data_IF_046083595942
#
_entry.id   IF_046083595942
#
_cell.length_a   1.000
_cell.length_b   1.000
_cell.length_c   1.000
_cell.angle_alpha   90.00
_cell.angle_beta   90.00
_cell.angle_gamma   90.00
#
_symmetry.space_group_name_H-M   'P 1'
#
loop_
_entity.id
_entity.type
_entity.pdbx_description
1 polymer ?
#
# COMPACT_ATOMS: atom_id res chain seq x y z
N UNK A 1 -43.90 -35.20 -25.17
CA UNK A 1 -42.51 -36.72 -24.64
C UNK A 1 -41.42 -37.18 -25.44
N UNK A 2 -41.24 -36.00 -26.82
CA UNK A 2 -39.93 -36.67 -27.55
C UNK A 2 -38.93 -35.85 -26.74
N UNK A 3 -38.64 -34.80 -26.61
CA UNK A 3 -37.67 -34.08 -25.81
C UNK A 3 -36.55 -34.58 -25.17
N UNK A 4 -37.57 -35.66 -23.86
CA UNK A 4 -36.99 -35.97 -22.53
C UNK A 4 -36.03 -37.33 -23.27
N UNK A 5 -36.05 -38.12 -24.24
CA UNK A 5 -35.29 -39.10 -24.64
C UNK A 5 -34.12 -39.13 -25.71
N UNK A 6 -34.18 -37.54 -26.36
CA UNK A 6 -32.51 -37.01 -26.48
C UNK A 6 -31.93 -36.57 -25.91
N UNK A 7 -32.19 -35.77 -24.49
CA UNK A 7 -31.23 -35.11 -23.47
C UNK A 7 -30.68 -36.89 -22.99
N UNK A 8 -31.59 -38.00 -22.05
CA UNK A 8 -31.27 -39.24 -22.25
C UNK A 8 -29.93 -39.85 -22.96
N UNK A 9 -30.28 -39.64 -24.16
CA UNK A 9 -29.14 -40.74 -25.24
C UNK A 9 -28.05 -39.36 -25.25
N UNK A 10 -28.26 -38.10 -25.40
CA UNK A 10 -26.72 -37.23 -25.31
C UNK A 10 -26.14 -37.72 -23.61
N UNK A 11 -26.90 -37.76 -22.84
CA UNK A 11 -26.52 -37.49 -21.47
C UNK A 11 -25.61 -39.27 -21.45
N UNK A 12 -25.87 -40.33 -22.08
CA UNK A 12 -25.82 -41.79 -22.29
C UNK A 12 -24.54 -41.70 -22.66
N UNK A 13 -24.63 -41.24 -23.90
CA UNK A 13 -23.29 -40.85 -24.83
C UNK A 13 -22.20 -40.42 -24.16
N UNK A 14 -22.42 -38.65 -23.87
CA UNK A 14 -21.50 -38.36 -22.97
C UNK A 14 -20.55 -38.98 -21.81
N UNK A 15 -21.93 -40.03 -21.25
CA UNK A 15 -21.23 -40.65 -19.98
C UNK A 15 -19.80 -42.15 -20.61
N UNK A 16 -20.40 -42.60 -21.46
CA UNK A 16 -19.67 -43.68 -22.43
C UNK A 16 -18.43 -43.20 -22.73
N UNK A 17 -18.25 -41.63 -23.47
CA UNK A 17 -17.51 -41.03 -24.05
C UNK A 17 -16.26 -40.99 -22.79
N UNK A 18 -16.96 -40.65 -21.50
CA UNK A 18 -15.81 -40.36 -20.48
C UNK A 18 -15.33 -41.23 -19.89
N UNK A 19 -15.77 -42.94 -19.95
CA UNK A 19 -15.42 -43.87 -19.35
C UNK A 19 -14.15 -44.68 -20.51
N UNK A 20 -14.16 -43.81 -21.69
CA UNK A 20 -13.30 -44.24 -22.64
C UNK A 20 -11.40 -43.97 -22.49
N UNK A 21 -11.38 -43.43 -21.67
CA UNK A 21 -9.83 -42.57 -21.68
C UNK A 21 -9.41 -43.98 -21.38
N UNK A 22 -8.07 -44.19 -22.18
CA UNK A 22 -7.25 -45.09 -21.91
C UNK A 22 -6.30 -44.93 -20.51
N UNK A 23 -6.25 -45.46 -19.70
CA UNK A 23 -5.23 -45.74 -18.37
C UNK A 23 -3.66 -45.70 -19.39
N UNK A 24 -3.14 -44.74 -19.84
CA UNK A 24 -1.84 -45.10 -19.94
C UNK A 24 -1.21 -45.15 -18.77
N UNK A 25 -0.86 -46.44 -18.64
CA UNK A 25 0.08 -46.61 -17.47
C UNK A 25 1.85 -46.05 -18.33
N UNK A 26 1.83 -44.83 -17.42
CA UNK A 26 2.87 -44.36 -17.75
C UNK A 26 4.24 -45.38 -16.71
N UNK A 27 5.05 -45.89 -17.96
CA UNK A 27 6.20 -46.23 -17.42
C UNK A 27 6.69 -45.17 -16.11
N UNK A 28 6.92 -45.76 -14.51
CA UNK A 28 7.55 -44.89 -13.61
C UNK A 28 8.68 -45.74 -13.05
N UNK A 29 9.80 -45.05 -12.81
CA UNK A 29 11.24 -45.44 -12.25
C UNK A 29 11.41 -45.09 -10.90
N UNK A 30 11.91 -45.53 -10.41
CA UNK A 30 11.93 -45.53 -8.81
C UNK A 30 13.62 -45.04 -8.92
N UNK A 31 13.95 -43.39 -8.45
CA UNK A 31 15.23 -42.99 -7.97
C UNK A 31 15.06 -43.09 -6.54
N UNK A 32 16.81 -43.70 -6.17
CA UNK A 32 16.96 -43.76 -5.00
C UNK A 32 18.58 -42.76 -5.20
N UNK A 33 18.89 -42.20 -4.62
CA UNK A 33 19.88 -41.53 -3.75
C UNK A 33 19.99 -40.89 -2.57
N UNK A 34 21.21 -40.15 -2.16
CA UNK A 34 21.91 -39.39 -1.72
C UNK A 34 22.40 -38.24 -1.62
N UNK A 35 21.82 -36.80 -0.82
CA UNK A 35 22.04 -35.76 -0.94
C UNK A 35 23.30 -35.45 -0.01
N UNK A 36 24.55 -35.09 -0.66
CA UNK A 36 25.09 -34.46 0.37
C UNK A 36 26.01 -32.78 -0.10
N UNK A 37 26.94 -32.44 1.03
CA UNK A 37 27.18 -31.08 0.73
C UNK A 37 28.54 -30.99 0.18
N UNK A 38 29.32 -30.54 -0.69
CA UNK A 38 30.78 -30.08 -1.27
C UNK A 38 31.96 -31.28 0.21
N UNK A 39 31.86 -31.34 1.09
CA UNK A 39 32.28 -31.56 2.02
C UNK A 39 32.28 -32.94 2.36
N UNK A 40 31.19 -33.39 1.84
CA UNK A 40 30.23 -35.27 1.87
C UNK A 40 29.60 -35.31 3.00
N UNK A 41 29.36 -34.22 3.75
CA UNK A 41 28.19 -34.63 4.82
C UNK A 41 26.94 -34.71 4.46
N UNK A 42 26.11 -35.87 5.25
CA UNK A 42 24.48 -35.60 4.42
C UNK A 42 23.80 -34.61 4.28
N UNK A 43 22.92 -33.98 3.43
CA UNK A 43 21.89 -32.86 4.18
C UNK A 43 20.60 -33.70 4.24
N UNK A 44 20.28 -33.21 5.24
CA UNK A 44 18.46 -33.45 5.90
C UNK A 44 17.52 -32.64 5.01
N UNK A 45 17.24 -33.42 4.76
CA UNK A 45 15.43 -32.39 4.30
C UNK A 45 15.54 -31.54 3.15
N UNK A 46 16.84 -31.84 2.81
CA UNK A 46 16.47 -31.88 1.02
C UNK A 46 15.20 -31.79 0.54
N UNK A 47 14.42 -30.95 0.03
CA UNK A 47 13.36 -31.05 -1.21
C UNK A 47 13.52 -31.73 -2.49
N UNK A 48 13.39 -33.07 -2.53
CA UNK A 48 13.26 -33.80 -4.03
C UNK A 48 11.97 -33.82 -4.89
N UNK A 49 11.76 -33.09 -5.47
CA UNK A 49 10.35 -33.05 -6.93
C UNK A 49 10.23 -33.40 -8.01
N UNK A 50 9.87 -33.73 -8.28
CA UNK A 50 9.72 -34.67 -9.64
C UNK A 50 8.76 -33.13 -10.55
N UNK A 51 9.53 -32.63 -11.54
CA UNK A 51 9.20 -31.67 -12.27
C UNK A 51 8.05 -31.44 -12.95
N UNK A 52 6.78 -31.02 -13.13
CA UNK A 52 5.95 -30.69 -13.65
C UNK A 52 4.52 -31.54 -12.90
N UNK A 53 5.00 -31.82 -11.58
CA UNK A 53 4.19 -33.25 -11.10
C UNK A 53 4.18 -32.76 -9.42
N UNK A 54 3.00 -33.07 -8.58
CA UNK A 54 2.70 -32.57 -7.47
C UNK A 54 3.61 -34.12 -6.76
N UNK A 55 4.46 -35.05 -7.08
CA UNK A 55 5.41 -35.91 -6.40
C UNK A 55 6.51 -35.33 -5.79
N UNK A 56 6.68 -35.76 -5.01
CA UNK A 56 8.21 -35.39 -4.07
C UNK A 56 8.60 -35.80 -3.03
N UNK A 57 9.48 -35.68 -2.37
CA UNK A 57 10.26 -36.52 -0.87
C UNK A 57 10.96 -35.38 -0.14
N UNK A 58 11.31 -35.64 0.76
CA UNK A 58 12.16 -35.00 1.43
C UNK A 58 13.44 -36.33 2.08
N UNK A 59 14.67 -35.56 2.03
CA UNK A 59 16.21 -36.53 2.51
C UNK A 59 15.56 -36.69 3.94
N UNK A 60 16.60 -37.83 4.31
CA UNK A 60 16.19 -38.40 6.00
C UNK A 60 17.63 -37.98 6.07
N UNK A 61 18.16 -38.35 7.64
CA UNK A 61 18.64 -37.94 9.04
C UNK A 61 20.35 -38.45 8.06
N UNK A 62 20.42 -39.39 7.16
CA UNK A 62 22.01 -39.78 6.22
C UNK A 62 21.57 -39.17 4.95
N UNK A 63 20.71 -38.34 5.11
CA UNK A 63 21.12 -37.69 3.23
C UNK A 63 20.00 -38.72 2.24
N UNK A 64 19.40 -39.59 2.43
CA UNK A 64 18.76 -40.85 1.59
C UNK A 64 17.24 -39.97 1.32
N UNK A 65 17.07 -40.29 -0.02
CA UNK A 65 15.90 -40.09 -0.44
C UNK A 65 15.54 -41.25 -1.32
N UNK A 66 13.86 -41.81 -1.84
CA UNK A 66 13.54 -42.46 -2.60
C UNK A 66 12.08 -41.78 -3.52
N UNK A 67 11.98 -41.58 -4.48
CA UNK A 67 11.23 -40.80 -5.45
C UNK A 67 10.53 -41.39 -7.26
N UNK A 68 9.35 -41.98 -7.17
CA UNK A 68 8.82 -42.63 -8.31
C UNK A 68 8.33 -41.61 -9.37
N UNK A 69 9.32 -42.05 -9.69
CA UNK A 69 9.57 -41.17 -11.66
C UNK A 69 8.74 -41.19 -12.75
N UNK A 70 8.02 -40.87 -13.33
CA UNK A 70 7.12 -41.11 -14.92
C UNK A 70 8.29 -41.10 -15.62
N UNK A 71 8.44 -41.58 -16.92
CA UNK A 71 9.69 -41.87 -17.69
C UNK A 71 9.11 -40.09 -18.48
N UNK A 72 10.50 -40.20 -18.69
CA UNK A 72 11.04 -38.32 -19.39
C UNK A 72 10.34 -37.75 -18.46
N UNK A 73 10.43 -37.69 -17.10
CA UNK A 73 10.29 -36.44 -16.23
C UNK A 73 11.80 -36.07 -15.62
N UNK A 74 12.22 -34.94 -15.22
CA UNK A 74 13.05 -34.66 -14.39
C UNK A 74 12.73 -34.33 -12.83
N UNK A 75 14.16 -34.47 -12.19
CA UNK A 75 13.93 -34.15 -10.95
C UNK A 75 15.01 -32.98 -10.11
N UNK A 76 14.18 -32.62 -9.57
CA UNK A 76 14.42 -31.07 -8.73
C UNK A 76 15.22 -31.64 -7.43
N UNK A 77 16.07 -30.94 -7.06
CA UNK A 77 17.16 -31.56 -5.58
C UNK A 77 17.33 -29.95 -4.72
N UNK A 78 16.75 -29.59 -3.78
CA UNK A 78 16.50 -27.74 -3.76
C UNK A 78 16.73 -28.38 -2.08
N UNK A 79 17.85 -27.54 -1.46
CA UNK A 79 18.08 -27.22 0.02
C UNK A 79 17.87 -25.54 0.03
N UNK A 80 18.27 -25.33 1.52
CA UNK A 80 18.05 -23.60 1.57
C UNK A 80 19.35 -23.28 1.20
N UNK A 81 20.51 -22.26 0.77
CA UNK A 81 21.85 -22.16 1.30
C UNK A 81 22.33 -23.10 0.34
N UNK A 82 21.75 -24.06 -0.76
CA UNK A 82 22.40 -24.50 -2.02
C UNK A 82 21.73 -24.37 -3.24
N UNK A 83 22.75 -24.21 -4.47
CA UNK A 83 22.02 -24.33 -5.53
C UNK A 83 21.28 -25.50 -5.82
N UNK A 84 20.23 -25.29 -6.41
CA UNK A 84 18.89 -26.05 -7.05
C UNK A 84 19.68 -26.65 -8.25
N UNK A 85 19.20 -28.17 -8.15
CA UNK A 85 20.01 -28.57 -9.20
C UNK A 85 18.89 -29.95 -9.88
N UNK A 86 18.75 -29.67 -11.19
CA UNK A 86 17.94 -30.93 -11.78
C UNK A 86 18.49 -31.95 -12.77
N UNK A 87 17.85 -32.78 -12.27
CA UNK A 87 18.92 -33.99 -12.99
C UNK A 87 17.64 -34.82 -13.56
N UNK A 88 18.11 -35.45 -14.91
CA UNK A 88 17.36 -35.96 -16.01
C UNK A 88 18.27 -37.71 -16.45
N UNK A 89 19.02 -37.89 -15.62
CA UNK A 89 19.75 -39.05 -15.66
C UNK A 89 20.03 -39.60 -13.88
N UNK A 90 19.09 -40.66 -13.77
CA UNK A 90 18.96 -41.33 -12.31
C UNK A 90 19.91 -42.92 -12.41
N UNK A 91 21.04 -42.37 -12.97
CA UNK A 91 22.19 -43.34 -12.69
C UNK A 91 23.15 -43.11 -11.82
N UNK A 92 23.20 -41.54 -11.23
CA UNK A 92 24.24 -41.19 -9.99
C UNK A 92 23.03 -41.44 -8.73
N UNK A 93 23.94 -41.96 -7.97
CA UNK A 93 23.42 -42.18 -6.68
C UNK A 93 23.64 -41.05 -5.35
N UNK A 94 24.83 -40.60 -5.36
CA UNK A 94 25.84 -39.64 -4.93
C UNK A 94 25.06 -38.07 -5.27
N UNK A 95 24.68 -37.50 -4.67
CA UNK A 95 23.95 -36.00 -5.38
C UNK A 95 24.71 -35.33 -4.78
N UNK A 96 25.93 -34.53 -5.20
CA UNK A 96 26.51 -33.32 -4.32
C UNK A 96 25.76 -32.00 -4.78
N UNK A 97 25.10 -31.16 -3.78
CA UNK A 97 24.69 -30.16 -3.59
C UNK A 97 26.31 -28.87 -3.66
N UNK A 98 26.35 -27.85 -4.44
CA UNK A 98 27.01 -26.57 -3.86
C UNK A 98 26.50 -25.86 -2.93
N UNK A 99 26.81 -25.23 -1.96
CA UNK A 99 26.57 -24.33 -1.39
C UNK A 99 26.38 -23.14 -2.35
N UNK A 100 24.74 -22.32 -2.50
CA UNK A 100 24.97 -21.14 -3.10
C UNK A 100 25.70 -20.11 -1.98
N UNK A 101 26.82 -19.81 -2.49
CA UNK A 101 27.33 -18.89 -2.26
C UNK A 101 27.20 -17.11 -3.05
N UNK A 102 26.47 -17.87 -3.87
CA UNK A 102 25.53 -16.69 -4.02
C UNK A 102 24.16 -16.56 -3.02
N UNK A 103 24.75 -16.18 -1.66
CA UNK A 103 24.09 -15.49 -0.89
C UNK A 103 23.66 -14.08 -1.79
N UNK A 104 22.66 -13.91 -1.83
CA UNK A 104 22.14 -12.85 -2.85
C UNK A 104 22.28 -11.59 -1.83
N UNK A 105 23.70 -11.09 -2.30
CA UNK A 105 24.22 -10.04 -2.06
C UNK A 105 23.32 -8.95 -2.01
N UNK A 106 22.42 -8.80 -0.81
CA UNK A 106 21.77 -8.14 -1.10
C UNK A 106 22.51 -6.32 -0.81
N UNK A 107 22.38 -5.94 -2.26
CA UNK A 107 23.47 -4.78 -2.65
C UNK A 107 22.40 -3.62 -1.53
N UNK A 108 22.63 -3.06 -0.73
CA UNK A 108 22.09 -1.63 -0.14
C UNK A 108 22.68 -0.23 -1.05
N UNK A 109 22.06 0.32 -1.71
CA UNK A 109 22.34 1.88 -1.82
C UNK A 109 22.64 2.45 -0.44
N UNK A 110 24.01 2.98 -0.04
CA UNK A 110 24.41 3.99 0.90
C UNK A 110 24.75 5.03 0.38
N UNK A 111 23.99 5.90 0.72
CA UNK A 111 24.78 7.43 -0.02
C UNK A 111 25.19 7.41 -1.11
N UNK A 112 26.40 7.99 -1.35
CA UNK A 112 27.03 7.84 -3.00
C UNK A 112 27.62 6.63 -3.78
N UNK A 113 26.98 5.46 -3.18
CA UNK A 113 27.45 3.84 -3.43
C UNK A 113 26.97 2.94 -2.98
N UNK A 114 27.34 1.98 -3.65
CA UNK A 114 26.94 0.59 -3.08
C UNK A 114 27.41 -0.29 -2.30
N UNK A 115 26.93 -0.84 -1.04
CA UNK A 115 27.28 -1.80 -0.16
C UNK A 115 26.84 -2.90 -0.29
N UNK A 116 27.75 -3.98 0.37
CA UNK A 116 27.06 -5.05 0.55
C UNK A 116 26.03 -5.03 1.77
N UNK A 117 24.70 -5.57 2.35
CA UNK A 117 24.26 -5.31 3.94
C UNK A 117 24.81 -6.29 4.99
N UNK A 118 26.04 -7.39 4.81
CA UNK A 118 26.71 -7.67 5.68
C UNK A 118 27.86 -6.66 5.85
N UNK A 119 28.12 -5.44 5.29
CA UNK A 119 29.22 -4.53 5.53
C UNK A 119 28.59 -3.57 5.95
N UNK A 120 27.62 -3.26 6.15
CA UNK A 120 26.79 -1.54 7.22
C UNK A 120 26.81 -1.71 8.31
N UNK A 121 27.98 -1.10 9.29
CA UNK A 121 27.63 -0.71 10.22
C UNK A 121 26.76 -0.30 10.84
N UNK A 122 25.95 0.59 10.03
CA UNK A 122 24.75 1.51 10.51
C UNK A 122 23.46 0.71 10.83
N UNK A 123 22.64 1.04 11.33
CA UNK A 123 21.44 1.00 11.74
C UNK A 123 20.79 1.32 10.29
N UNK A 124 20.11 0.28 9.21
CA UNK A 124 19.91 0.37 7.97
C UNK A 124 18.50 -0.62 7.83
N UNK A 125 17.30 -0.39 7.40
CA UNK A 125 16.89 -1.54 7.06
C UNK A 125 16.27 -1.60 6.05
N UNK A 126 15.96 -2.59 5.13
CA UNK A 126 15.12 -2.85 4.03
C UNK A 126 13.93 -2.92 4.14
N UNK A 127 13.00 -2.77 2.76
CA UNK A 127 11.72 -2.98 3.08
C UNK A 127 11.66 -3.89 2.06
N UNK A 128 11.13 -5.28 2.28
CA UNK A 128 10.54 -7.00 1.28
C UNK A 128 9.49 -5.99 0.41
N UNK A 129 10.07 -5.67 -0.93
CA UNK A 129 9.56 -4.95 -2.14
C UNK A 129 8.19 -6.12 -2.51
N UNK A 130 8.67 -7.18 -2.57
CA UNK A 130 7.49 -8.30 -2.84
C UNK A 130 6.00 -7.94 -2.00
N UNK A 131 6.03 -7.73 -1.17
CA UNK A 131 5.05 -7.76 0.09
C UNK A 131 4.21 -6.67 -0.10
N UNK A 132 4.79 -5.65 -0.76
CA UNK A 132 4.03 -4.04 -0.88
C UNK A 132 3.42 -4.19 -2.20
N UNK A 133 4.07 -4.89 -3.18
CA UNK A 133 3.53 -4.24 -4.69
C UNK A 133 2.36 -4.72 -5.45
N UNK A 134 1.57 -5.40 -4.62
CA UNK A 134 0.05 -6.00 -4.79
C UNK A 134 -0.67 -5.13 -3.89
N UNK A 135 -0.07 -4.21 -3.13
CA UNK A 135 -1.27 -2.92 -2.19
C UNK A 135 -1.89 -2.77 -3.46
N UNK A 136 -2.97 -2.03 -3.31
CA UNK A 136 -4.27 -1.30 -3.48
C UNK A 136 -3.76 0.07 -2.65
N UNK A 137 -2.98 0.32 -2.52
CA UNK A 137 -2.92 1.74 -1.58
C UNK A 137 -2.37 2.80 -2.16
N UNK A 138 -3.12 4.33 -2.14
CA UNK A 138 -2.65 5.43 -2.88
C UNK A 138 -1.74 6.07 -2.71
N UNK A 139 -1.14 5.68 -1.17
CA UNK A 139 -0.01 5.92 -0.90
C UNK A 139 1.18 5.03 -0.49
N UNK A 140 2.37 5.38 -0.92
CA UNK A 140 3.49 4.69 -0.55
C UNK A 140 3.69 4.51 1.07
N UNK A 141 3.94 5.33 1.86
CA UNK A 141 4.09 5.30 3.04
C UNK A 141 3.42 4.60 3.81
N UNK A 142 1.73 4.57 3.56
CA UNK A 142 1.21 3.88 3.91
C UNK A 142 1.38 1.95 3.80
N UNK A 143 1.78 1.61 3.09
CA UNK A 143 2.37 0.21 2.91
C UNK A 143 3.46 -0.02 3.88
N UNK A 144 4.19 1.08 3.76
CA UNK A 144 5.64 0.71 5.23
C UNK A 144 5.27 0.53 6.35
N UNK A 145 3.85 0.84 6.96
CA UNK A 145 3.46 0.35 8.20
C UNK A 145 3.25 -0.49 8.56
N UNK A 146 4.30 -0.58 9.77
CA UNK A 146 4.42 -2.20 10.33
C UNK A 146 5.80 -3.49 9.95
N UNK A 147 6.69 -2.29 8.90
CA UNK A 147 7.37 -3.35 8.11
C UNK A 147 8.67 -3.30 8.44
N UNK A 148 9.10 -2.25 9.05
CA UNK A 148 10.33 -1.33 9.51
C UNK A 148 10.03 -1.28 10.74
N UNK A 149 11.05 -1.83 11.92
CA UNK A 149 11.51 -1.49 12.91
C UNK A 149 11.65 0.28 13.57
N UNK A 150 10.93 0.76 14.33
CA UNK A 150 11.35 2.43 14.76
C UNK A 150 10.59 3.31 13.62
N UNK A 151 9.69 3.07 12.89
CA UNK A 151 9.01 3.76 11.36
C UNK A 151 7.72 3.78 12.07
N UNK A 152 7.39 5.18 12.04
CA UNK A 152 5.69 5.23 12.74
C UNK A 152 5.28 5.88 11.23
N UNK A 153 3.88 5.49 10.82
CA UNK A 153 3.39 5.90 9.69
C UNK A 153 2.06 6.65 10.39
N UNK A 154 1.43 7.47 10.27
CA UNK A 154 0.48 8.00 10.56
C UNK A 154 -0.07 8.83 9.13
N UNK A 155 -1.97 8.57 9.40
CA UNK A 155 -2.36 9.37 7.88
C UNK A 155 -2.72 8.73 6.48
N UNK A 156 -2.64 9.39 5.53
CA UNK A 156 -2.88 9.14 4.30
C UNK A 156 -3.86 8.10 3.92
N UNK A 157 -4.09 6.77 4.44
CA UNK A 157 -5.35 6.00 3.31
C UNK A 157 -6.57 6.32 4.06
N UNK A 158 -7.44 7.50 5.08
CA UNK A 158 -8.58 7.10 5.23
C UNK A 158 -8.91 8.30 4.49
N UNK A 159 -8.40 8.84 4.10
CA UNK A 159 -8.94 10.01 2.38
C UNK A 159 -8.33 9.86 1.31
N UNK A 160 -9.04 9.68 0.25
CA UNK A 160 -8.12 9.78 -1.19
C UNK A 160 -7.49 11.09 -1.41
N UNK A 161 -6.21 10.66 -1.70
CA UNK A 161 -5.39 11.91 -2.03
C UNK A 161 -4.71 12.69 -1.00
N UNK A 162 -4.54 11.96 0.86
CA UNK A 162 -4.15 12.36 1.24
C UNK A 162 -2.17 11.61 1.43
N UNK A 163 -1.67 12.63 1.92
CA UNK A 163 -0.37 11.95 2.52
C UNK A 163 -0.11 11.83 3.74
N UNK A 164 0.33 10.14 3.95
CA UNK A 164 1.13 9.61 4.65
C UNK A 164 2.42 10.57 5.24
N UNK A 165 2.16 10.65 6.77
CA UNK A 165 3.15 11.13 7.35
C UNK A 165 4.28 9.47 7.86
N UNK A 166 5.34 9.92 7.85
CA UNK A 166 6.37 9.16 8.30
C UNK A 166 7.54 9.49 9.25
N UNK A 167 7.52 9.15 10.49
CA UNK A 167 8.13 9.21 11.66
C UNK A 167 9.55 8.24 11.69
N UNK A 168 10.61 8.15 12.18
CA UNK A 168 11.36 7.66 12.29
C UNK A 168 11.79 8.09 13.56
N UNK A 169 11.91 7.36 14.26
CA UNK A 169 12.23 7.11 15.83
C UNK A 169 11.54 8.02 16.93
N UNK A 170 10.41 8.45 16.58
CA UNK A 170 9.73 9.04 17.12
C UNK A 170 10.15 10.55 17.57
N UNK A 171 10.68 11.42 16.80
CA UNK A 171 10.92 12.80 17.57
C UNK A 171 10.01 13.62 17.34
N UNK A 172 9.22 13.58 18.42
CA UNK A 172 7.95 14.41 18.67
C UNK A 172 8.22 15.77 19.94
N UNK A 173 9.42 15.52 20.39
CA UNK A 173 10.03 16.45 21.18
C UNK A 173 9.85 18.60 20.87
N UNK A 174 10.25 18.67 19.44
CA UNK A 174 10.29 20.18 19.26
C UNK A 174 9.11 20.48 17.97
N UNK A 175 8.25 20.13 17.56
CA UNK A 175 7.11 19.97 16.46
C UNK A 175 6.05 21.25 17.48
N UNK A 176 6.27 21.28 18.17
CA UNK A 176 5.15 22.78 19.26
C UNK A 176 5.86 23.82 19.38
N UNK A 177 7.18 24.20 18.87
CA UNK A 177 8.27 25.01 19.08
C UNK A 177 8.10 26.00 17.38
N UNK A 178 7.01 25.61 16.50
CA UNK A 178 6.92 25.95 15.22
C UNK A 178 8.14 25.95 14.29
N UNK A 179 8.25 24.56 14.27
CA UNK A 179 9.06 24.12 13.50
C UNK A 179 8.83 22.67 12.59
N UNK A 180 8.21 22.32 11.33
CA UNK A 180 7.60 21.35 10.82
C UNK A 180 8.72 20.18 10.45
N UNK A 181 9.70 20.13 11.45
CA UNK A 181 11.04 19.16 10.92
C UNK A 181 11.02 17.80 11.52
N UNK A 182 9.59 16.97 11.39
CA UNK A 182 9.88 15.45 11.91
C UNK A 182 10.24 14.77 10.89
N UNK A 183 9.94 15.18 10.15
CA UNK A 183 9.65 14.22 8.64
C UNK A 183 11.31 13.74 8.46
N UNK A 184 11.13 12.86 7.91
CA UNK A 184 12.88 12.21 7.40
C UNK A 184 13.27 12.99 5.65
N UNK A 185 14.55 12.73 5.63
CA UNK A 185 14.80 13.74 4.06
C UNK A 185 14.55 12.01 3.20
N UNK A 186 13.70 12.72 2.37
CA UNK A 186 13.73 11.61 0.91
C UNK A 186 14.90 11.60 -0.22
N UNK A 187 15.19 10.79 -0.36
CA UNK A 187 16.21 10.57 -1.29
C UNK A 187 16.05 9.62 -2.65
N UNK A 188 15.11 9.91 -3.56
CA UNK A 188 15.07 9.00 -4.72
C UNK A 188 16.04 8.89 -5.87
N UNK A 189 16.56 7.94 -6.39
CA UNK A 189 17.20 7.70 -7.69
C UNK A 189 18.72 8.39 -7.15
N UNK A 190 19.05 8.80 -6.25
CA UNK A 190 20.22 9.60 -5.56
C UNK A 190 19.68 11.56 -5.85
N UNK A 191 18.67 11.34 -6.40
CA UNK A 191 17.59 13.33 -6.01
C UNK A 191 17.73 13.33 -4.62
N UNK A 192 18.20 14.41 -4.09
CA UNK A 192 17.77 14.50 -2.10
C UNK A 192 16.99 15.88 -2.84
N UNK A 193 15.37 15.49 -2.39
CA UNK A 193 14.29 16.37 -2.14
C UNK A 193 14.06 17.29 -0.93
N UNK A 194 14.10 18.36 -1.00
CA UNK A 194 13.39 19.40 -0.19
C UNK A 194 13.14 18.98 0.61
N UNK A 195 13.23 19.59 2.00
CA UNK A 195 11.77 18.60 2.79
C UNK A 195 11.23 20.00 3.17
N UNK A 196 11.14 20.91 3.14
CA UNK A 196 10.57 22.73 3.28
C UNK A 196 10.13 23.35 1.93
N UNK A 197 9.07 22.98 1.14
CA UNK A 197 9.09 24.27 0.15
C UNK A 197 8.55 25.34 0.89
N UNK A 198 8.43 26.68 0.89
CA UNK A 198 7.13 27.89 1.28
C UNK A 198 7.01 28.41 -0.31
N UNK A 199 4.99 27.55 -0.61
CA UNK A 199 4.78 28.03 -2.03
C UNK A 199 3.44 28.88 -1.09
N UNK A 200 3.47 30.49 -1.25
CA UNK A 200 2.55 31.42 -0.50
C UNK A 200 2.66 31.21 0.75
N UNK A 201 1.21 30.89 1.42
CA UNK A 201 1.02 30.84 2.40
C UNK A 201 1.20 29.12 3.32
N UNK A 202 1.53 28.28 2.45
CA UNK A 202 1.59 27.03 2.31
C UNK A 202 2.93 26.42 2.42
N UNK A 203 3.49 25.61 3.15
CA UNK A 203 4.43 24.73 3.58
C UNK A 203 4.55 23.41 3.41
N UNK A 204 5.08 23.05 2.18
CA UNK A 204 4.83 21.40 1.81
C UNK A 204 6.48 20.72 1.66
N UNK A 205 6.00 19.65 2.08
CA UNK A 205 6.69 18.58 2.11
C UNK A 205 7.10 17.97 0.57
N UNK A 206 8.07 18.44 -0.17
CA UNK A 206 7.75 17.93 -1.87
C UNK A 206 8.71 16.51 -1.98
N UNK A 207 9.53 16.27 -1.21
CA UNK A 207 9.80 14.99 -0.77
C UNK A 207 8.98 13.84 -0.40
N UNK A 208 8.19 14.00 0.68
CA UNK A 208 7.30 12.96 1.43
C UNK A 208 6.07 13.23 -0.10
N UNK A 209 5.80 14.29 -0.74
CA UNK A 209 4.75 14.07 -1.73
C UNK A 209 5.64 13.28 -2.84
N UNK A 210 6.62 13.91 -3.31
CA UNK A 210 6.82 12.65 -3.96
C UNK A 210 7.24 11.26 -4.10
N UNK A 211 6.90 10.67 -2.59
CA UNK A 211 7.79 9.48 -2.14
C UNK A 211 6.33 8.73 -2.33
N UNK A 212 5.22 9.67 -1.30
CA UNK A 212 3.90 9.06 -1.55
C UNK A 212 3.42 8.93 -2.58
N UNK A 213 3.77 9.48 -3.78
CA UNK A 213 2.72 9.71 -4.69
C UNK A 213 3.89 8.16 -5.88
N UNK A 214 4.85 7.79 -5.26
CA UNK A 214 5.49 6.63 -6.48
C UNK A 214 4.96 5.30 -6.42
N UNK A 215 4.67 4.82 -7.36
CA UNK A 215 4.34 3.54 -7.57
C UNK A 215 4.97 2.22 -7.16
N UNK A 216 4.61 1.28 -6.44
CA UNK A 216 5.16 0.04 -5.15
C UNK A 216 5.69 -0.31 -6.88
N UNK A 217 5.41 -0.60 -8.02
CA UNK A 217 5.61 -1.60 -8.79
C UNK A 217 6.75 -1.32 -9.69
N UNK A 218 7.50 0.27 -9.45
CA UNK A 218 8.60 0.62 -10.21
C UNK A 218 9.76 0.68 -9.58
N UNK A 219 9.63 0.32 -8.17
CA UNK A 219 10.87 0.25 -7.35
C UNK A 219 11.23 -0.74 -6.70
N UNK A 220 13.04 -0.71 -7.24
CA UNK A 220 13.51 -2.05 -6.82
C UNK A 220 14.12 -2.06 -5.32
N UNK A 221 13.62 -0.99 -4.62
CA UNK A 221 14.47 -1.22 -3.28
C UNK A 221 14.00 0.37 -2.62
N UNK A 222 13.62 -0.07 -1.07
CA UNK A 222 13.76 0.98 -0.07
C UNK A 222 14.20 0.56 1.23
N UNK A 223 15.41 1.81 1.75
CA UNK A 223 16.04 1.66 2.74
C UNK A 223 15.79 2.64 3.37
N UNK A 224 15.64 2.75 4.97
CA UNK A 224 15.62 3.16 5.76
C UNK A 224 16.69 3.56 6.70
N UNK A 225 17.51 4.53 6.33
CA UNK A 225 18.54 4.90 7.29
C UNK A 225 18.62 5.67 8.67
N UNK A 226 18.43 5.20 9.32
CA UNK A 226 18.76 5.73 11.32
C UNK A 226 19.84 6.15 11.55
N UNK A 227 20.08 7.04 12.58
CA UNK A 227 21.46 7.24 13.12
C UNK A 227 22.25 7.78 12.53
N UNK A 228 23.76 7.21 12.67
CA UNK A 228 24.97 7.24 11.91
C UNK A 228 24.66 7.10 10.69
N UNK A 229 23.98 6.18 10.04
CA UNK A 229 23.75 5.50 9.16
C UNK A 229 23.33 7.20 7.56
N UNK A 230 22.28 8.03 8.56
CA UNK A 230 21.99 8.92 7.85
C UNK A 230 22.83 10.16 7.57
N UNK A 231 24.01 9.99 8.77
CA UNK A 231 24.73 11.01 8.50
C UNK A 231 25.76 11.66 7.66
N UNK A 232 25.86 10.95 6.72
CA UNK A 232 26.59 11.27 5.02
C UNK A 232 25.26 12.28 4.12
N UNK A 233 24.17 11.84 5.12
CA UNK A 233 23.06 13.54 3.93
C UNK A 233 23.88 14.53 4.48
N UNK A 234 24.52 14.64 5.63
CA UNK A 234 24.86 15.97 6.76
C UNK A 234 23.33 16.32 7.24
N UNK A 235 23.31 17.55 8.11
CA UNK A 235 22.18 18.12 9.29
C UNK A 235 20.78 17.73 8.95
N UNK A 236 20.93 17.49 7.53
CA UNK A 236 19.20 17.79 7.19
C UNK A 236 18.57 16.01 7.26
N UNK A 237 19.34 14.97 7.67
CA UNK A 237 19.32 13.96 8.15
C UNK A 237 19.15 13.12 9.29
N UNK A 238 18.75 14.66 10.05
CA UNK A 238 18.68 14.72 12.00
C UNK A 238 17.68 12.98 11.93
N UNK A 239 16.62 13.51 11.21
CA UNK A 239 15.10 12.30 11.44
C UNK A 239 15.23 11.30 10.22
N UNK A 240 16.48 11.20 10.33
CA UNK A 240 16.86 9.79 9.56
C UNK A 240 16.63 10.03 7.57
N UNK A 241 17.03 8.88 6.80
CA UNK A 241 16.65 9.13 5.43
C UNK A 241 15.96 8.00 4.78
N UNK A 242 15.11 8.48 4.25
CA UNK A 242 14.39 7.19 3.11
C UNK A 242 14.86 7.26 2.00
N UNK A 243 15.78 5.91 1.36
CA UNK A 243 16.31 5.90 0.25
C UNK A 243 15.27 5.13 -0.90
N UNK A 244 15.40 6.05 -1.79
CA UNK A 244 14.50 5.12 -2.58
C UNK A 244 15.44 4.31 -3.82
N UNK A 245 15.65 3.33 -4.60
CA UNK A 245 15.96 2.68 -5.90
C UNK A 245 14.66 2.46 -6.82
N UNK A 246 14.90 3.19 -7.79
CA UNK A 246 13.86 2.55 -8.79
C UNK A 246 14.39 1.49 -9.80
N UNK A 247 13.45 0.78 -10.41
CA UNK A 247 13.97 -0.40 -11.05
C UNK A 247 14.24 -0.05 -12.81
N UNK A 248 15.34 -0.39 -13.11
CA UNK A 248 16.07 0.10 -14.27
C UNK A 248 16.31 -0.47 -15.66
N UNK A 249 16.48 -0.33 -16.31
CA UNK A 249 16.58 -1.65 -17.65
C UNK A 249 17.57 -2.41 -17.39
N UNK A 250 17.37 -3.98 -17.73
CA UNK A 250 18.83 -4.67 -17.31
C UNK A 250 18.81 -5.41 -18.90
N UNK A 251 20.25 -6.31 -19.23
CA UNK A 251 20.31 -6.58 -20.21
C UNK A 251 19.78 -7.70 -20.77
N UNK A 252 19.01 -8.21 -21.69
CA UNK A 252 17.94 -9.17 -22.00
C UNK A 252 16.91 -8.72 -23.24
N UNK A 253 15.89 -9.96 -23.56
CA UNK A 253 14.84 -9.30 -24.29
C UNK A 253 13.86 -8.35 -23.89
N UNK A 254 12.91 -8.31 -24.09
CA UNK A 254 12.22 -6.87 -23.93
C UNK A 254 10.96 -7.30 -23.39
N UNK A 255 10.83 -7.21 -21.77
CA UNK A 255 9.69 -7.94 -20.96
C UNK A 255 8.79 -6.87 -20.55
N UNK A 256 7.68 -6.93 -20.71
CA UNK A 256 6.14 -6.28 -20.38
C UNK A 256 5.79 -6.48 -18.99
N UNK A 257 5.08 -6.36 -18.25
CA UNK A 257 4.48 -7.09 -17.33
C UNK A 257 2.82 -5.88 -17.16
N UNK A 258 2.19 -6.58 -16.85
CA UNK A 258 0.72 -5.72 -16.27
C UNK A 258 0.14 -6.16 -15.17
N UNK A 259 0.32 -5.29 -14.29
CA UNK A 259 -0.54 -5.57 -12.65
C UNK A 259 -1.62 -4.93 -12.57
N UNK A 260 -3.30 -5.77 -12.25
CA UNK A 260 -4.02 -4.88 -12.48
C UNK A 260 -4.51 -5.43 -10.23
N UNK A 261 -4.46 -4.24 -9.71
CA UNK A 261 -5.61 -4.38 -7.88
C UNK A 261 -6.41 -3.66 -7.57
N UNK A 262 -7.65 -4.35 -7.48
CA UNK A 262 -8.71 -3.70 -6.94
C UNK A 262 -9.11 -4.12 -5.62
N UNK A 263 -9.49 -3.08 -4.90
CA UNK A 263 -9.83 -2.97 -3.56
C UNK A 263 -11.01 -2.11 -3.22
N UNK A 264 -11.14 -2.71 -1.67
CA UNK A 264 -12.72 -1.78 -1.19
C UNK A 264 -12.72 -1.57 0.25
N UNK A 265 -12.30 -0.12 0.17
CA UNK A 265 -11.91 0.58 1.45
C UNK A 265 -13.10 0.45 2.51
N UNK A 266 -13.63 -0.06 3.60
CA UNK A 266 -14.96 0.23 4.61
C UNK A 266 -14.45 0.51 6.22
N UNK A 267 -15.24 0.72 7.14
CA UNK A 267 -15.16 1.01 8.11
C UNK A 267 -15.11 -0.49 8.83
N UNK A 268 -13.58 -0.95 9.42
CA UNK A 268 -13.81 -1.86 10.51
C UNK A 268 -14.75 -2.28 11.32
N UNK A 269 -14.58 -0.77 11.98
CA UNK A 269 -15.53 -0.73 13.43
C UNK A 269 -16.34 0.52 13.60
N UNK A 270 -17.37 0.54 13.75
CA UNK A 270 -17.79 2.37 14.08
C UNK A 270 -18.24 2.66 15.46
N UNK A 271 -18.03 3.98 15.72
CA UNK A 271 -18.07 3.98 17.27
C UNK A 271 -19.76 3.91 17.42
N UNK A 272 -20.20 3.43 17.97
CA UNK A 272 -21.35 3.86 18.68
C UNK A 272 -22.07 4.74 19.33
N UNK A 273 -23.03 5.31 18.29
CA UNK A 273 -23.40 6.64 19.12
C UNK A 273 -24.40 6.46 19.93
N UNK A 274 -24.82 6.84 20.86
CA UNK A 274 -26.51 7.30 21.86
C UNK A 274 -27.21 7.95 20.63
N UNK A 275 -28.19 7.24 20.87
CA UNK A 275 -29.84 7.47 19.82
C UNK A 275 -30.32 8.78 20.58
N UNK A 276 -31.34 9.64 19.65
CA UNK A 276 -31.44 10.48 20.51
C UNK A 276 -32.09 10.48 22.24
N UNK A 277 -33.05 9.86 22.42
CA UNK A 277 -33.26 9.64 23.51
C UNK A 277 -32.15 9.85 24.68
N UNK A 278 -31.19 8.38 24.14
CA UNK A 278 -30.18 8.53 25.22
C UNK A 278 -29.43 9.80 25.30
N UNK A 279 -29.11 10.78 24.19
CA UNK A 279 -28.46 11.79 24.03
C UNK A 279 -29.41 12.77 24.79
N UNK A 280 -30.37 12.59 24.88
CA UNK A 280 -30.94 14.08 26.01
C UNK A 280 -31.27 13.84 27.17
N UNK A 281 -31.44 12.05 27.57
CA UNK A 281 -30.77 12.30 28.72
C UNK A 281 -29.61 12.38 29.18
N UNK A 282 -28.73 11.61 29.10
CA UNK A 282 -27.19 12.35 28.95
C UNK A 282 -26.85 13.92 29.27
N UNK A 283 -27.18 14.85 28.44
CA UNK A 283 -27.58 16.30 28.49
C UNK A 283 -28.04 17.04 29.44
N UNK A 284 -29.25 15.78 29.94
CA UNK A 284 -29.86 16.28 31.54
C UNK A 284 -29.17 16.29 32.27
N UNK A 285 -28.45 14.81 32.72
CA UNK A 285 -27.58 14.51 33.61
C UNK A 285 -26.04 15.20 34.20
N UNK A 286 -25.82 15.86 32.52
CA UNK A 286 -24.59 15.98 32.63
C UNK A 286 -24.65 17.67 33.02
N UNK A 287 -25.54 18.23 32.58
CA UNK A 287 -26.05 19.92 32.75
C UNK A 287 -27.01 19.77 34.25
N UNK A 288 -27.00 18.87 34.90
CA UNK A 288 -27.99 18.90 36.32
C UNK A 288 -26.64 18.38 37.17
N UNK A 289 -25.69 17.58 36.72
CA UNK A 289 -24.90 17.48 37.84
C UNK A 289 -23.41 18.74 38.06
N UNK A 290 -23.14 19.86 36.88
CA UNK A 290 -23.00 21.01 37.17
C UNK A 290 -23.30 21.71 37.92
N UNK A 291 -22.32 21.84 39.11
CA UNK A 291 -22.66 22.32 40.69
C UNK A 291 -22.34 23.97 40.58
N UNK A 292 -21.51 24.22 39.35
CA UNK A 292 -20.81 25.84 39.32
C UNK A 292 -21.60 26.44 38.39
N UNK A 293 -22.65 25.80 37.56
CA UNK A 293 -23.43 26.64 36.46
C UNK A 293 -24.78 27.48 37.46
N UNK A 294 -24.84 28.16 37.68
CA UNK A 294 -25.86 29.39 38.58
C UNK A 294 -26.94 29.48 37.48
N UNK A 295 -26.54 29.43 36.04
CA UNK A 295 -27.22 29.80 35.20
C UNK A 295 -28.09 29.03 34.59
N UNK A 296 -27.83 27.88 34.98
CA UNK A 296 -29.25 26.79 34.18
C UNK A 296 -30.23 27.00 34.40
N UNK A 297 -31.25 27.62 33.25
CA UNK A 297 -32.33 27.45 33.08
C UNK A 297 -33.10 26.38 32.98
N UNK A 298 -33.77 25.76 33.98
CA UNK A 298 -34.11 24.38 33.93
C UNK A 298 -35.67 24.15 32.75
N UNK A 299 -36.32 25.52 32.25
CA UNK A 299 -37.22 25.08 31.20
C UNK A 299 -36.20 25.24 29.94
N UNK A 300 -35.34 25.87 29.53
CA UNK A 300 -34.63 26.44 28.06
C UNK A 300 -33.68 25.80 27.81
N UNK A 301 -32.56 24.66 28.84
CA UNK A 301 -31.49 24.30 28.83
C UNK A 301 -31.32 23.03 28.99
N UNK A 302 -32.84 22.25 29.50
CA UNK A 302 -32.97 20.88 30.16
C UNK A 302 -34.08 20.49 28.96
N UNK A 303 -33.87 19.65 28.37
CA UNK A 303 -34.89 18.39 27.47
C UNK A 303 -36.08 18.01 28.95
N UNK A 304 -37.35 18.72 27.99
CA UNK A 304 -38.71 18.38 29.21
C UNK A 304 -39.09 16.74 28.66
N UNK A 305 -39.73 16.58 30.08
CA UNK A 305 -40.40 15.08 29.64
C UNK A 305 -40.93 14.94 28.44
N UNK A 306 -41.58 15.42 27.89
CA UNK A 306 -42.82 15.59 26.43
C UNK A 306 -41.56 15.29 25.38
N UNK A 307 -40.68 16.61 25.25
CA UNK A 307 -39.40 16.26 24.39
C UNK A 307 -38.60 15.20 24.23
N UNK A 308 -38.12 14.34 25.39
CA UNK A 308 -37.62 13.34 25.68
C UNK A 308 -38.72 12.29 25.27
N UNK A 309 -39.81 12.18 25.81
CA UNK A 309 -40.90 11.00 24.74
C UNK A 309 -40.56 11.44 23.69
N UNK A 310 -40.69 12.25 22.92
CA UNK A 310 -40.69 12.55 21.42
C UNK A 310 -39.39 11.80 20.64
N UNK A 311 -38.25 12.21 21.70
CA UNK A 311 -37.40 11.85 20.79
C UNK A 311 -37.16 10.18 20.99
N UNK A 312 -37.50 9.82 22.03
CA UNK A 312 -37.93 8.12 21.85
C UNK A 312 -38.07 6.90 20.85
N UNK A 313 -38.61 8.10 19.46
CA UNK A 313 -38.58 7.37 18.09
C UNK A 313 -37.92 8.29 17.10
N UNK A 314 -37.13 9.15 17.65
CA UNK A 314 -36.26 9.68 16.66
C UNK A 314 -34.75 9.03 16.55
N UNK A 315 -34.43 8.89 15.46
CA UNK A 315 -32.50 8.08 15.43
C UNK A 315 -32.56 8.67 13.95
N UNK A 316 -31.67 9.97 13.82
CA UNK A 316 -31.28 10.50 12.44
C UNK A 316 -29.86 10.27 12.30
N UNK A 317 -29.30 8.98 12.12
CA UNK A 317 -28.06 8.39 12.56
C UNK A 317 -27.47 8.69 10.75
N UNK A 318 -26.60 10.20 10.70
CA UNK A 318 -26.13 10.64 9.24
C UNK A 318 -24.81 9.21 8.92
N UNK A 319 -23.90 9.10 9.71
CA UNK A 319 -23.20 8.12 8.89
C UNK A 319 -24.22 6.69 8.37
N UNK A 320 -24.94 6.22 8.78
CA UNK A 320 -25.71 5.09 8.31
C UNK A 320 -26.27 6.06 6.74
N UNK A 321 -26.44 6.91 6.41
CA UNK A 321 -26.70 7.75 5.46
C UNK A 321 -25.89 7.71 4.70
N UNK A 322 -24.54 8.43 4.92
CA UNK A 322 -23.86 9.29 3.79
C UNK A 322 -22.81 8.37 4.08
N UNK A 323 -22.38 7.44 4.44
CA UNK A 323 -21.46 6.29 4.75
C UNK A 323 -21.39 5.97 3.67
N UNK A 324 -20.66 4.94 2.37
CA UNK A 324 -20.62 3.82 0.88
C UNK A 324 -18.67 3.53 1.35
N UNK A 325 -19.27 2.22 1.06
CA UNK A 325 -17.52 1.26 0.99
C UNK A 325 -17.62 1.98 -0.51
N UNK A 326 -16.10 2.72 -0.69
CA UNK A 326 -15.32 3.24 -1.62
C UNK A 326 -14.61 2.15 -2.18
N UNK A 327 -14.17 2.53 -3.56
CA UNK A 327 -13.88 1.66 -4.16
C UNK A 327 -12.25 1.65 -4.33
N UNK A 328 -11.54 1.08 -4.80
CA UNK A 328 -10.18 1.36 -5.36
C UNK A 328 -9.94 1.02 -6.41
N UNK A 329 -8.80 0.96 -7.44
CA UNK A 329 -7.96 0.55 -8.39
C UNK A 329 -6.72 0.98 -8.79
N UNK A 330 -5.95 0.16 -9.49
CA UNK A 330 -4.61 0.48 -9.83
C UNK A 330 -4.72 -0.21 -10.56
N UNK A 331 -3.69 0.06 -12.02
CA UNK A 331 -3.27 -0.30 -12.69
C UNK A 331 -1.73 0.45 -13.51
N UNK A 332 -0.90 -1.09 -13.64
CA UNK A 332 0.31 -0.65 -13.42
C UNK A 332 1.03 -1.52 -15.14
N UNK A 333 1.53 -1.03 -16.01
CA UNK A 333 2.40 -1.21 -17.11
C UNK A 333 3.52 -1.06 -17.32
N UNK A 334 4.23 -1.66 -16.99
CA UNK A 334 6.06 -1.21 -17.22
C UNK A 334 6.92 -2.25 -18.12
N UNK A 335 7.91 -1.97 -18.48
CA UNK A 335 8.61 -2.28 -19.98
C UNK A 335 9.99 -2.53 -19.34
N UNK A 336 11.05 -3.47 -19.64
CA UNK A 336 12.11 -3.53 -19.15
C UNK A 336 12.89 -4.27 -20.32
N UNK A 337 14.29 -3.75 -20.70
CA UNK A 337 14.80 -4.37 -21.39
C UNK A 337 16.41 -4.06 -22.08
N UNK A 338 16.74 -4.46 -22.49
CA UNK A 338 18.34 -3.67 -23.34
C UNK A 338 19.50 -4.86 -23.93
N UNK A 339 20.66 -4.40 -24.19
CA UNK A 339 21.76 -4.64 -24.81
C UNK A 339 23.05 -4.57 -23.80
N UNK A 340 23.76 -5.49 -24.31
CA UNK A 340 25.09 -4.76 -23.94
C UNK A 340 25.82 -3.20 -23.65
N UNK A 341 24.92 -2.69 -24.62
CA UNK A 341 25.71 -1.43 -24.58
C UNK A 341 24.35 -0.15 -24.46
N UNK A 342 22.89 -0.84 -24.02
CA UNK A 342 22.11 0.61 -23.90
C UNK A 342 21.12 -0.63 -23.23
N UNK A 343 20.20 0.04 -21.94
CA UNK A 343 19.38 -0.66 -21.18
C UNK A 343 18.55 0.37 -21.15
N UNK A 344 16.84 -0.50 -21.44
CA UNK A 344 15.39 0.98 -21.41
C UNK A 344 15.00 0.28 -20.55
N UNK A 345 14.09 1.07 -19.87
CA UNK A 345 13.06 1.08 -18.96
C UNK A 345 11.85 2.05 -19.33
N UNK A 346 10.36 1.71 -18.88
CA UNK A 346 9.23 2.52 -19.02
C UNK A 346 8.05 1.93 -18.49
N UNK A 347 7.62 3.00 -18.09
CA UNK A 347 6.21 2.43 -17.10
C UNK A 347 5.10 3.41 -16.83
N UNK A 348 3.99 3.18 -17.10
CA UNK A 348 2.82 3.97 -16.79
C UNK A 348 1.96 3.16 -15.90
N UNK A 349 1.49 4.14 -14.59
CA UNK A 349 0.40 3.53 -13.88
C UNK A 349 -1.04 4.87 -13.63
N UNK A 350 -2.41 4.21 -13.84
CA UNK A 350 -3.45 4.86 -12.88
C UNK A 350 -3.46 3.99 -11.86
N UNK A 351 -4.23 5.40 -10.66
CA UNK A 351 -4.44 4.81 -9.99
C UNK A 351 -5.92 5.22 -9.71
N UNK A 352 -7.04 5.08 -8.97
CA UNK A 352 -8.57 5.66 -8.61
C UNK A 352 -9.14 5.15 -6.74
N UNK A 353 -8.95 6.18 -6.87
CA UNK A 353 -9.85 6.54 -5.35
C UNK A 353 -10.88 6.92 -5.25
N UNK A 354 -12.15 6.52 -4.72
CA UNK A 354 -13.26 6.53 -4.51
C UNK A 354 -13.39 7.45 -2.79
N UNK A 355 -13.96 8.21 -1.99
CA UNK A 355 -14.02 8.09 -0.85
C UNK A 355 -15.49 7.61 0.03
N UNK A 356 -15.20 7.23 1.13
CA UNK A 356 -16.35 6.94 1.76
C UNK A 356 -17.72 7.80 2.11
N UNK A 357 -17.35 9.20 2.05
CA UNK A 357 -18.40 10.32 2.51
C UNK A 357 -18.53 11.19 1.18
N UNK A 358 -19.37 11.27 0.80
CA UNK A 358 -19.57 12.44 -0.20
C UNK A 358 -18.88 12.42 -1.46
N UNK A 359 -18.70 13.58 -2.16
CA UNK A 359 -17.81 13.73 -3.46
C UNK A 359 -16.45 13.96 -3.75
N UNK A 360 -16.02 13.16 -2.98
CA UNK A 360 -14.20 12.69 -2.26
C UNK A 360 -13.88 11.68 -3.42
N UNK A 361 -13.08 12.58 -4.16
CA UNK A 361 -12.45 11.16 -4.85
C UNK A 361 -10.91 11.55 -5.11
N UNK A 362 -9.94 11.03 -5.83
CA UNK A 362 -8.40 11.10 -6.24
C UNK A 362 -7.78 9.95 -7.21
N UNK A 363 -7.55 10.77 -8.45
CA UNK A 363 -6.96 9.66 -9.25
C UNK A 363 -5.60 10.52 -9.45
N UNK A 364 -5.24 9.18 -9.63
CA UNK A 364 -3.43 10.03 -10.32
C UNK A 364 -2.90 8.84 -11.33
N UNK A 365 -2.38 9.54 -12.58
CA UNK A 365 -1.25 8.86 -13.55
C UNK A 365 0.38 9.18 -12.82
N UNK A 366 0.91 8.17 -13.03
CA UNK A 366 2.79 8.49 -12.97
C UNK A 366 3.06 7.47 -14.60
N UNK A 367 3.92 8.18 -14.35
CA UNK A 367 4.69 7.98 -15.97
C UNK A 367 6.39 7.97 -15.36
N UNK A 368 6.89 6.78 -16.25
CA UNK A 368 8.16 6.91 -15.97
C UNK A 368 9.13 6.39 -17.25
N UNK A 369 10.50 6.71 -17.64
CA UNK A 369 10.72 6.07 -18.93
C UNK A 369 12.48 6.78 -18.86
N UNK A 370 13.29 5.83 -19.41
CA UNK A 370 14.82 5.82 -19.37
C UNK A 370 15.54 5.00 -19.91
N UNK A 371 16.98 5.70 -20.42
CA UNK A 371 17.87 5.13 -20.94
C UNK A 371 18.93 5.11 -20.25
N UNK A 372 20.07 3.74 -19.91
CA UNK A 372 21.32 3.84 -19.81
C UNK A 372 22.14 3.38 -20.41
N UNK A 373 22.95 4.26 -21.40
CA UNK A 373 23.85 3.68 -22.55
C UNK A 373 25.37 4.07 -22.06
N UNK A 374 25.95 2.79 -22.55
CA UNK A 374 27.42 2.43 -22.43
C UNK A 374 28.16 2.89 -24.01
N UNK A 375 28.32 3.79 -23.57
CA UNK A 375 29.32 5.06 -24.94
C UNK A 375 30.58 4.21 -25.16
N UNK A 376 31.02 4.14 -24.68
CA UNK A 376 32.51 3.51 -24.32
C UNK A 376 32.70 2.91 -22.59
N UNK A 377 34.12 1.64 -22.57
CA UNK A 377 34.43 1.19 -21.46
C UNK A 377 34.33 2.08 -20.44
N UNK A 378 34.39 3.16 -20.66
CA UNK A 378 35.22 4.15 -19.28
C UNK A 378 34.03 5.23 -19.17
N UNK A 379 33.25 5.48 -20.33
CA UNK A 379 32.03 6.33 -20.48
C UNK A 379 30.72 5.91 -20.60
N UNK A 380 29.79 6.29 -19.58
CA UNK A 380 28.53 6.01 -19.27
C UNK A 380 27.55 7.32 -19.48
N UNK A 381 26.33 7.18 -20.14
CA UNK A 381 25.47 8.08 -19.76
C UNK A 381 23.80 7.67 -19.59
N UNK A 382 23.26 8.17 -18.89
CA UNK A 382 21.86 8.24 -18.34
C UNK A 382 21.00 9.06 -18.77
N UNK A 383 19.73 9.16 -18.58
CA UNK A 383 18.67 10.17 -19.02
C UNK A 383 17.84 8.96 -18.34
N UNK A 384 16.95 9.77 -17.05
CA UNK A 384 15.71 9.45 -16.87
C UNK A 384 14.55 10.60 -16.86
N UNK A 385 13.21 10.85 -17.12
CA UNK A 385 12.36 10.93 -17.17
C UNK A 385 10.87 10.54 -16.34
N UNK A 386 11.16 11.06 -14.90
CA UNK A 386 9.44 10.79 -14.38
C UNK A 386 8.83 11.67 -13.77
N UNK A 387 7.31 11.40 -13.38
CA UNK A 387 6.27 12.44 -12.79
C UNK A 387 4.93 11.57 -12.77
N UNK A 388 4.38 12.45 -12.36
CA UNK A 388 3.01 12.13 -11.80
C UNK A 388 2.27 13.37 -11.83
N UNK A 389 0.76 12.86 -12.38
CA UNK A 389 -0.12 14.04 -12.66
C UNK A 389 -1.64 13.29 -11.54
N UNK A 390 -2.03 14.04 -10.81
CA UNK A 390 -2.57 13.98 -9.85
C UNK A 390 -4.19 15.07 -9.67
N UNK A 391 -5.20 14.66 -9.56
CA UNK A 391 -6.68 15.32 -9.52
C UNK A 391 -7.41 14.57 -8.22
N UNK A 392 -7.52 15.60 -7.36
CA UNK A 392 -8.50 15.58 -6.24
C UNK A 392 -9.95 16.32 -6.45
N UNK A 393 -10.33 15.69 -6.11
CA UNK A 393 -12.00 16.47 -5.70
C UNK A 393 -12.44 16.31 -4.14
N UNK A 394 -13.03 17.47 -3.75
CA UNK A 394 -13.44 17.04 -2.40
C UNK A 394 -14.55 17.97 -2.15
N UNK A 395 -15.32 18.06 -1.70
CA UNK A 395 -16.45 18.83 -1.16
C UNK A 395 -16.27 19.93 -0.54
N UNK A 396 -16.17 21.15 -1.21
CA UNK A 396 -16.02 22.63 0.03
C UNK A 396 -16.53 22.80 0.69
N UNK A 397 -16.64 22.25 1.37
CA UNK A 397 -17.21 22.78 2.64
C UNK A 397 -16.23 23.55 4.06
N UNK A 398 -16.31 24.51 4.60
CA UNK A 398 -15.96 25.23 5.77
C UNK A 398 -16.94 25.09 6.70
N UNK A 399 -16.33 24.67 7.85
CA UNK A 399 -16.93 24.43 9.55
C UNK A 399 -16.45 24.73 10.29
N UNK A 400 -16.40 26.06 10.77
CA UNK A 400 -15.96 26.79 11.67
C UNK A 400 -14.31 27.13 11.49
N UNK A 401 -14.38 27.79 10.28
CA UNK A 401 -13.68 28.68 10.28
C UNK A 401 -11.61 28.35 9.87
N UNK A 402 -11.14 27.20 10.09
CA UNK A 402 -10.15 26.78 9.34
C UNK A 402 -9.72 25.93 8.67
N UNK A 403 -10.43 24.38 8.33
CA UNK A 403 -10.00 23.23 8.19
C UNK A 403 -11.07 22.53 7.53
N UNK A 404 -10.60 22.00 6.63
CA UNK A 404 -11.83 21.53 5.56
C UNK A 404 -11.60 19.66 6.02
N UNK A 405 -11.12 19.22 7.55
CA UNK A 405 -10.95 18.37 7.36
C UNK A 405 -12.01 17.43 8.48
N UNK A 406 -13.19 18.20 8.65
CA UNK A 406 -13.86 18.24 10.10
C UNK A 406 -15.46 17.50 9.53
N UNK A 407 -15.47 16.71 8.11
CA UNK A 407 -16.64 16.26 7.56
C UNK A 407 -17.27 14.99 8.25
N UNK A 408 -16.28 14.43 8.52
CA UNK A 408 -16.71 12.80 9.62
C UNK A 408 -17.32 13.43 10.83
N UNK A 409 -16.15 14.12 11.49
CA UNK A 409 -17.02 14.94 12.93
C UNK A 409 -17.77 15.57 13.10
N UNK A 410 -18.77 16.56 11.56
CA UNK A 410 -19.84 16.64 11.56
C UNK A 410 -21.05 15.65 11.72
N UNK A 411 -20.83 14.80 10.90
CA UNK A 411 -21.42 13.31 10.90
C UNK A 411 -21.54 12.99 12.72
N UNK A 412 -20.71 13.34 13.09
CA UNK A 412 -20.65 12.64 14.65
C UNK A 412 -21.15 13.38 15.75
N UNK A 413 -21.41 14.97 15.45
CA UNK A 413 -21.49 15.74 16.45
C UNK A 413 -23.11 16.10 16.44
N UNK A 414 -23.33 15.63 15.33
CA UNK A 414 -24.84 16.14 14.93
C UNK A 414 -26.21 15.23 15.29
N UNK A 415 -27.21 16.38 16.87
CA UNK A 415 -27.64 15.01 17.64
C UNK A 415 -29.01 14.37 16.49
N UNK A 416 -28.89 13.39 16.86
CA UNK A 416 -29.86 12.19 16.46
C UNK A 416 -31.54 12.28 16.27
N UNK A 417 -31.81 13.25 16.87
CA UNK A 417 -33.12 14.27 16.89
C UNK A 417 -32.99 15.10 16.35
N UNK A 418 -32.18 15.74 15.38
CA UNK A 418 -32.60 16.58 14.61
C UNK A 418 -32.32 16.22 12.75
N UNK A 419 -33.63 16.19 12.10
CA UNK A 419 -33.94 15.17 10.90
C UNK A 419 -32.55 16.58 10.10
N UNK A 420 -32.11 16.13 8.53
CA UNK A 420 -31.50 16.82 7.99
C UNK A 420 -32.12 18.21 6.94
N UNK A 421 -33.22 17.32 6.38
CA UNK A 421 -34.43 17.58 5.71
C UNK A 421 -35.62 17.55 6.35
N UNK A 422 -36.60 18.32 5.93
CA UNK A 422 -38.20 18.14 6.30
C UNK A 422 -39.09 18.55 4.83
N UNK A 423 -39.39 17.20 3.70
CA UNK A 423 -40.23 17.18 2.65
C UNK A 423 -39.44 17.53 1.56
N UNK A 424 -37.89 17.43 1.92
CA UNK A 424 -36.80 18.00 0.76
C UNK A 424 -36.37 18.89 0.66
N UNK A 425 -36.62 19.68 1.97
CA UNK A 425 -35.75 21.40 2.16
C UNK A 425 -34.97 20.69 3.68
N UNK A 426 -33.43 21.36 3.39
CA UNK A 426 -32.64 21.11 4.34
C UNK A 426 -32.89 22.23 5.27
N UNK A 427 -33.01 21.38 6.62
CA UNK A 427 -32.92 22.23 7.69
C UNK A 427 -31.45 22.98 7.90
N UNK A 428 -31.37 23.85 8.52
CA UNK A 428 -30.48 24.54 8.58
C UNK A 428 -30.46 25.32 9.76
N UNK A 429 -30.06 24.75 11.49
CA UNK A 429 -30.35 25.37 12.46
C UNK A 429 -29.95 26.55 12.76
N UNK A 430 -30.34 28.01 11.67
CA UNK A 430 -29.96 29.29 11.61
C UNK A 430 -30.62 30.01 13.04
N UNK A 431 -30.04 30.53 13.94
CA UNK A 431 -30.42 31.35 14.61
C UNK A 431 -31.32 30.62 15.86
N UNK A 432 -31.06 29.41 16.50
CA UNK A 432 -31.40 28.89 17.35
C UNK A 432 -30.69 29.44 18.60
N UNK A 433 -30.80 29.96 19.07
CA UNK A 433 -30.03 30.73 20.41
C UNK A 433 -30.23 29.82 22.00
N UNK A 434 -29.84 28.77 21.34
CA UNK A 434 -30.27 27.63 22.41
C UNK A 434 -29.28 26.53 22.90
N UNK A 435 -28.76 26.49 23.95
CA UNK A 435 -27.12 25.76 24.88
C UNK A 435 -27.40 24.63 24.21
N UNK A 436 -28.65 24.06 23.62
CA UNK A 436 -28.61 22.48 22.90
C UNK A 436 -28.22 22.52 21.92
N UNK A 437 -28.37 23.39 20.89
CA UNK A 437 -27.70 23.08 19.67
C UNK A 437 -26.45 23.62 19.34
N UNK A 438 -25.46 23.38 19.22
CA UNK A 438 -23.96 23.82 19.14
C UNK A 438 -23.82 24.66 17.39
N UNK A 439 -22.93 25.78 17.78
CA UNK A 439 -22.93 26.55 16.61
C UNK A 439 -22.17 26.27 15.57
N UNK A 440 -21.99 24.75 15.77
CA UNK A 440 -21.11 24.04 14.64
C UNK A 440 -21.76 22.90 14.12
N UNK A 441 -23.53 23.29 14.20
CA UNK A 441 -24.36 22.44 13.59
C UNK A 441 -24.58 22.68 12.78
N UNK A 442 -24.65 23.74 11.94
CA UNK A 442 -25.52 25.01 11.02
C UNK A 442 -25.20 24.43 9.74
N UNK A 443 -25.03 23.37 9.27
CA UNK A 443 -24.77 23.20 7.77
C UNK A 443 -25.50 21.37 7.94
N UNK A 444 -26.42 21.71 6.73
CA UNK A 444 -26.96 20.47 6.70
C UNK A 444 -26.13 19.76 5.26
N UNK A 445 -25.41 18.41 5.77
CA UNK A 445 -24.64 17.46 4.61
C UNK A 445 -24.71 17.55 3.89
N UNK A 446 -27.05 17.28 3.41
CA UNK A 446 -27.46 17.00 2.34
C UNK A 446 -26.76 18.20 1.13
N UNK A 447 -26.82 19.71 1.96
CA UNK A 447 -26.40 20.78 1.33
C UNK A 447 -25.03 20.49 0.25
N UNK A 448 -23.84 20.16 1.46
CA UNK A 448 -22.89 19.78 0.87
C UNK A 448 -22.31 19.21 -0.05
N UNK A 449 -23.15 17.92 -0.34
CA UNK A 449 -23.19 17.16 -1.15
C UNK A 449 -24.14 17.20 -2.55
N UNK A 450 -24.99 18.07 -2.36
CA UNK A 450 -25.90 18.29 -3.39
C UNK A 450 -25.62 19.63 -4.29
N UNK A 451 -25.23 20.68 -3.77
CA UNK A 451 -24.97 21.67 -3.96
C UNK A 451 -23.84 21.97 -5.15
N UNK A 452 -22.92 21.02 -5.58
CA UNK A 452 -22.05 20.91 -6.98
C UNK A 452 -20.85 21.40 -6.49
N UNK A 453 -20.94 22.09 -5.61
CA UNK A 453 -19.39 22.79 -5.07
C UNK A 453 -18.64 22.21 -4.31
N UNK A 454 -17.33 21.95 -5.44
CA UNK A 454 -15.82 21.22 -4.93
C UNK A 454 -15.03 22.24 -4.98
N UNK A 455 -14.33 21.70 -4.12
CA UNK A 455 -12.71 22.15 -4.32
C UNK A 455 -11.84 20.93 -4.90
N UNK A 456 -11.34 21.41 -6.55
CA UNK A 456 -10.52 20.68 -7.18
C UNK A 456 -9.08 20.68 -7.26
N UNK A 457 -7.70 20.08 -6.67
CA UNK A 457 -6.63 20.71 -6.81
C UNK A 457 -5.94 19.28 -7.57
N UNK A 458 -5.06 19.82 -8.69
CA UNK A 458 -4.75 19.10 -9.77
C UNK A 458 -3.17 19.55 -9.06
N UNK A 459 -1.95 18.21 -8.99
CA UNK A 459 -0.73 18.37 -8.82
C UNK A 459 -0.08 17.52 -9.85
N UNK A 460 0.78 18.49 -10.64
CA UNK A 460 1.51 17.72 -11.64
C UNK A 460 3.62 17.71 -11.56
N UNK A 461 4.12 17.04 -10.90
CA UNK A 461 5.00 16.82 -11.01
C UNK A 461 5.94 16.25 -12.19
N UNK A 462 7.55 16.60 -12.46
CA UNK A 462 8.03 16.07 -13.99
C UNK A 462 9.37 16.07 -13.29
N UNK A 463 10.53 15.38 -13.33
CA UNK A 463 11.47 15.31 -12.75
C UNK A 463 12.25 14.76 -14.17
N UNK A 464 13.75 15.56 -14.50
CA UNK A 464 14.32 14.45 -15.83
C UNK A 464 15.61 14.86 -15.26
N UNK A 465 16.13 13.59 -15.03
CA UNK A 465 17.57 13.40 -14.44
C UNK A 465 18.54 13.01 -15.50
N UNK A 466 19.74 13.71 -16.12
CA UNK A 466 20.84 13.38 -16.80
C UNK A 466 22.26 13.08 -15.77
N UNK A 467 22.71 11.50 -16.42
CA UNK A 467 24.16 11.22 -15.64
C UNK A 467 25.01 11.24 -16.59
N UNK A 468 26.24 11.89 -16.07
CA UNK A 468 27.82 11.39 -17.07
C UNK A 468 28.33 10.63 -16.12
N UNK A 469 28.98 9.35 -16.32
CA UNK A 469 29.70 8.38 -15.32
C UNK A 469 30.99 8.07 -16.18
N UNK A 470 32.31 8.42 -15.45
CA UNK A 470 33.88 8.77 -16.21
C UNK A 470 34.06 7.87 -15.06
N UNK A 471 35.27 6.70 -16.01
CA UNK A 471 35.56 5.77 -15.41
C UNK A 471 37.01 5.90 -15.71
N UNK A 472 37.98 6.45 -14.75
CA UNK A 472 39.48 6.65 -14.76
C UNK A 472 40.06 5.17 -14.95
N UNK A 473 39.74 4.22 -14.90
CA UNK A 473 40.54 3.03 -14.84
C UNK A 473 41.23 2.76 -13.51
#
# INVERSE_FOLDING_TARGET
MKHNNIIKLCLGIFLAFTMALPAIAQKTQTFKGVVVDTTGEPIIGASVKVVGTTTGTITDLDGKFMVVVPSGKQVEISYIGYITQVLSDFKQTKIELKEDTQQLDEVVVVGYGTQKKAHLTGAIATVPMDDIQDLASGNLASTLSGMVNGLSVSGGDARPGENARINIRQNDVLSDIGGTASEPLYVIDGYIYPVEVKIGDVTENLGATAFNNLDPSVIESISVLKDAAAAVYGARAANGVILVTTKRGKQGAPKISYSGTFGVVDEVSRAKMLNAYQYGQLWNAVRAADPTDVSINLQNDLFQADELNAMKGLNYDLLDKYWKAALTQKHSINMTGGSERANYFGGISYFDQDGNLGNLDYNRWNYRAGVDVKISKWLKASLQVSGDYGKKNKPNVKVGGSNDEKDYNLLLVRPYYIPEEVNGIPIVPYGISNSQVSSSQNYSFSLLQNAGDYNRTETSNMNINAGLEYDFG
#
